data_IF_571738508657
#
_entry.id   IF_571738508657
#
_cell.length_a   1.000
_cell.length_b   1.000
_cell.length_c   1.000
_cell.angle_alpha   90.00
_cell.angle_beta   90.00
_cell.angle_gamma   90.00
#
_symmetry.space_group_name_H-M   'P 1'
#
loop_
_entity.id
_entity.type
_entity.pdbx_description
1 polymer ?
#
# COMPACT_ATOMS: atom_id res chain seq x y z
N UNK A 1 35.79 -9.61 28.96
CA UNK A 1 35.17 -10.35 27.88
C UNK A 1 36.50 -11.13 27.47
N UNK A 2 36.46 -12.43 27.58
CA UNK A 2 36.76 -12.44 26.30
C UNK A 2 36.33 -13.62 24.96
N UNK A 3 37.15 -13.38 23.93
CA UNK A 3 36.29 -13.79 22.77
C UNK A 3 37.32 -14.61 22.68
N UNK A 4 36.50 -16.16 21.74
CA UNK A 4 37.01 -17.26 21.68
C UNK A 4 38.06 -17.09 20.19
N UNK A 5 39.38 -18.03 20.64
CA UNK A 5 39.69 -18.07 18.88
C UNK A 5 39.52 -18.04 17.87
N UNK A 6 39.77 -17.67 16.65
CA UNK A 6 39.89 -17.95 15.11
C UNK A 6 39.43 -19.40 15.10
N UNK A 7 38.28 -19.58 14.23
CA UNK A 7 38.38 -21.03 13.72
C UNK A 7 38.34 -21.21 12.13
N UNK A 8 38.54 -22.08 11.54
CA UNK A 8 38.58 -22.29 9.90
C UNK A 8 37.12 -21.83 9.53
N UNK A 9 36.14 -21.73 10.10
CA UNK A 9 34.76 -21.45 9.82
C UNK A 9 34.17 -20.24 10.41
N UNK A 10 34.78 -20.24 11.60
CA UNK A 10 34.44 -18.65 12.09
C UNK A 10 35.20 -18.00 12.69
N UNK A 11 35.48 -15.70 12.48
CA UNK A 11 36.17 -15.32 12.54
C UNK A 11 35.97 -14.39 13.61
N UNK A 12 36.09 -14.94 14.91
CA UNK A 12 35.55 -14.42 16.27
C UNK A 12 36.70 -13.05 16.38
N UNK A 13 37.57 -12.50 15.48
CA UNK A 13 38.91 -11.46 16.01
C UNK A 13 38.17 -10.31 15.27
N UNK A 14 37.32 -10.39 14.25
CA UNK A 14 36.48 -9.55 13.46
C UNK A 14 35.91 -8.62 14.24
N UNK A 15 35.21 -8.94 15.65
CA UNK A 15 34.70 -8.59 17.04
C UNK A 15 35.56 -7.31 17.39
N UNK A 16 36.87 -7.65 17.33
CA UNK A 16 37.92 -6.64 17.96
C UNK A 16 37.96 -5.46 16.91
N UNK A 17 37.71 -5.64 15.80
CA UNK A 17 37.82 -4.24 15.20
C UNK A 17 36.60 -2.96 15.33
N UNK A 18 37.26 -2.00 15.45
CA UNK A 18 36.49 -0.62 15.81
C UNK A 18 35.61 -0.28 14.80
N UNK A 19 35.66 -0.84 13.51
CA UNK A 19 34.55 -0.39 12.60
C UNK A 19 33.64 -1.27 12.02
N UNK A 20 34.00 -2.61 13.15
CA UNK A 20 32.47 -4.03 13.32
C UNK A 20 31.94 -3.46 14.57
N UNK A 21 32.43 -3.00 15.12
CA UNK A 21 32.02 -2.97 16.57
C UNK A 21 30.94 -1.58 16.23
N UNK A 22 31.17 -0.65 15.71
CA UNK A 22 30.40 0.52 15.60
C UNK A 22 29.76 0.27 14.84
N UNK A 23 29.82 -0.67 13.67
CA UNK A 23 28.43 -0.94 12.84
C UNK A 23 27.44 -1.76 13.54
N UNK A 24 27.58 -2.60 14.69
CA UNK A 24 27.28 -3.39 15.85
C UNK A 24 26.09 -2.25 16.74
N UNK A 25 26.93 -1.77 17.47
CA UNK A 25 26.41 -0.74 18.03
C UNK A 25 25.09 0.05 17.05
N UNK A 26 25.71 0.64 16.15
CA UNK A 26 24.90 1.04 14.93
C UNK A 26 23.52 0.53 14.67
N UNK A 27 23.56 -0.39 14.38
CA UNK A 27 22.38 -1.77 14.09
C UNK A 27 21.88 -1.84 15.27
N UNK A 28 22.14 -2.28 15.84
CA UNK A 28 21.33 -3.38 17.45
C UNK A 28 21.50 -2.00 18.46
N UNK A 29 22.08 -0.81 18.62
CA UNK A 29 21.80 -0.46 19.93
C UNK A 29 21.76 1.29 19.63
N UNK A 30 21.78 1.61 18.44
CA UNK A 30 21.82 2.98 18.36
C UNK A 30 21.27 3.98 19.15
N UNK A 31 20.18 3.20 19.85
CA UNK A 31 18.95 3.78 20.34
C UNK A 31 19.08 3.58 22.06
N UNK A 32 19.98 2.98 22.18
CA UNK A 32 19.83 2.93 24.03
C UNK A 32 20.66 3.75 24.45
N UNK A 33 19.82 4.71 25.52
CA UNK A 33 19.46 5.81 26.72
C UNK A 33 20.73 5.95 26.65
N UNK A 34 21.54 5.26 27.19
CA UNK A 34 23.02 5.50 27.65
C UNK A 34 23.90 5.86 26.39
N UNK A 35 25.22 6.79 27.21
CA UNK A 35 26.28 6.71 26.01
C UNK A 35 26.93 5.66 25.59
N UNK A 36 27.37 4.79 24.59
CA UNK A 36 28.15 4.21 24.40
C UNK A 36 29.47 4.36 23.29
N UNK A 37 30.61 4.54 24.35
CA UNK A 37 31.54 5.21 24.09
C UNK A 37 32.89 4.11 23.58
N UNK A 38 33.41 4.57 22.52
CA UNK A 38 34.43 4.02 21.80
C UNK A 38 36.08 5.20 21.03
N UNK A 39 36.86 4.42 21.69
CA UNK A 39 38.55 4.51 21.01
C UNK A 39 38.04 4.85 19.71
N UNK A 40 37.89 5.50 18.57
CA UNK A 40 37.73 5.95 17.29
C UNK A 40 39.11 6.68 16.49
N UNK A 41 39.85 6.01 15.58
CA UNK A 41 41.11 7.06 15.09
C UNK A 41 39.93 8.28 14.39
N UNK A 42 40.71 9.54 14.61
CA UNK A 42 40.73 10.75 13.63
C UNK A 42 41.79 11.24 13.04
N UNK A 43 41.89 11.95 11.83
CA UNK A 43 42.81 12.44 11.13
C UNK A 43 42.72 13.93 11.87
N UNK A 44 43.67 14.62 12.69
CA UNK A 44 43.97 16.06 13.04
C UNK A 44 45.03 16.49 12.12
N UNK A 45 44.99 17.60 11.70
CA UNK A 45 45.82 18.29 11.06
C UNK A 45 46.92 18.49 12.03
N UNK A 46 48.10 18.14 12.05
CA UNK A 46 49.50 18.06 12.56
C UNK A 46 49.64 19.55 13.25
N UNK A 47 49.76 20.13 14.41
CA UNK A 47 50.49 21.21 15.01
C UNK A 47 51.79 21.62 14.24
N UNK A 48 51.60 23.01 13.45
CA UNK A 48 52.81 23.49 12.93
C UNK A 48 53.24 22.77 11.44
N UNK A 49 52.05 22.24 10.74
CA UNK A 49 51.95 21.68 9.53
C UNK A 49 51.37 23.26 8.78
N UNK A 50 51.98 23.07 7.37
CA UNK A 50 51.87 24.42 6.55
C UNK A 50 50.14 24.45 6.17
N UNK A 51 49.66 25.57 6.14
CA UNK A 51 48.67 25.89 5.98
C UNK A 51 47.71 25.26 4.44
N UNK A 52 48.84 25.51 3.09
CA UNK A 52 48.51 24.89 2.29
C UNK A 52 49.06 23.56 1.64
N UNK A 53 49.68 22.81 2.83
CA UNK A 53 50.19 21.32 2.97
C UNK A 53 50.16 21.02 4.25
N UNK A 54 48.56 20.83 4.63
CA UNK A 54 48.38 19.97 5.47
C UNK A 54 48.77 18.68 5.92
N UNK A 55 49.68 18.39 7.11
CA UNK A 55 50.02 16.78 7.35
C UNK A 55 49.45 16.75 8.65
N UNK A 56 48.78 15.37 8.58
CA UNK A 56 47.80 14.55 8.84
C UNK A 56 48.12 13.68 10.08
N UNK A 57 47.82 13.56 11.04
CA UNK A 57 47.85 12.28 12.23
C UNK A 57 46.69 11.69 13.12
N UNK A 58 47.22 10.77 13.19
CA UNK A 58 45.54 9.78 13.35
C UNK A 58 45.88 10.18 15.14
N UNK A 59 44.84 10.68 16.05
CA UNK A 59 45.11 10.34 16.97
C UNK A 59 43.39 9.64 17.28
N UNK A 60 43.43 8.68 18.78
CA UNK A 60 42.57 7.88 19.26
C UNK A 60 41.55 9.24 19.62
N UNK A 61 40.53 9.53 19.58
CA UNK A 61 39.74 10.02 20.63
C UNK A 61 38.38 9.06 21.22
N UNK A 62 37.78 9.16 22.34
CA UNK A 62 36.66 8.65 22.80
C UNK A 62 35.62 9.59 22.19
N UNK A 63 34.58 8.74 21.38
CA UNK A 63 33.72 8.99 20.90
C UNK A 63 32.35 8.47 21.04
N UNK A 64 31.26 9.25 21.58
CA UNK A 64 30.03 8.42 21.63
C UNK A 64 29.46 7.97 20.20
N UNK A 65 29.16 6.64 20.15
CA UNK A 65 28.68 6.09 18.71
C UNK A 65 27.25 6.24 18.08
N UNK A 66 26.58 6.01 19.83
CA UNK A 66 25.09 5.76 19.67
C UNK A 66 24.68 6.84 19.33
N UNK A 67 23.55 7.41 18.87
CA UNK A 67 22.35 8.36 19.24
C UNK A 67 21.89 8.82 20.55
N UNK A 68 21.16 7.62 20.97
CA UNK A 68 20.27 7.65 22.46
C UNK A 68 19.39 7.98 22.22
N UNK A 69 18.82 9.21 21.09
CA UNK A 69 17.19 9.92 21.53
C UNK A 69 16.74 8.99 20.08
N UNK A 70 16.19 8.16 19.56
CA UNK A 70 15.40 8.13 18.58
C UNK A 70 14.32 8.91 18.45
N UNK A 71 14.36 8.52 16.90
CA UNK A 71 13.43 10.58 16.17
C UNK A 71 11.92 10.05 16.62
N UNK A 72 11.22 8.25 16.94
CA UNK A 72 9.79 8.59 17.21
C UNK A 72 9.86 8.34 18.55
N UNK A 73 10.50 9.04 19.21
CA UNK A 73 10.24 9.36 20.67
C UNK A 73 10.45 10.95 21.11
N UNK A 74 10.78 11.46 20.21
CA UNK A 74 10.39 12.60 20.07
C UNK A 74 9.26 13.87 19.64
N UNK A 75 8.79 14.53 20.16
CA UNK A 75 7.53 15.17 20.26
C UNK A 75 7.96 15.67 18.36
N UNK A 76 6.45 15.53 18.30
CA UNK A 76 6.47 15.46 16.34
C UNK A 76 6.32 16.91 15.76
N UNK A 77 6.54 18.02 17.16
CA UNK A 77 6.56 19.41 16.66
C UNK A 77 8.32 19.93 16.79
N UNK A 78 8.76 18.91 17.17
CA UNK A 78 10.52 19.08 17.30
C UNK A 78 11.07 18.21 16.70
N UNK A 79 10.53 17.59 15.35
CA UNK A 79 11.47 16.98 14.11
C UNK A 79 11.21 17.46 12.86
N UNK A 80 11.71 18.08 12.36
CA UNK A 80 11.43 18.61 10.62
C UNK A 80 11.26 17.52 9.47
N UNK A 81 10.36 18.07 8.95
CA UNK A 81 10.26 16.98 7.25
C UNK A 81 11.65 17.08 6.63
N UNK A 82 12.87 17.51 6.97
CA UNK A 82 14.20 16.73 6.71
C UNK A 82 14.56 15.97 7.49
N UNK A 83 14.51 15.71 8.81
CA UNK A 83 15.14 14.77 9.82
C UNK A 83 14.31 13.56 9.28
N UNK A 84 12.79 13.48 9.16
CA UNK A 84 11.94 12.23 8.43
C UNK A 84 12.35 11.73 7.68
N UNK A 85 12.54 12.58 6.08
CA UNK A 85 13.21 11.90 4.73
C UNK A 85 14.40 11.75 5.15
N UNK A 86 15.32 11.70 6.33
CA UNK A 86 16.53 11.10 6.05
C UNK A 86 16.22 10.22 6.57
N UNK A 87 15.67 9.86 8.04
CA UNK A 87 15.30 8.77 8.65
C UNK A 87 14.84 7.78 7.51
N UNK A 88 13.62 8.06 6.78
CA UNK A 88 13.54 6.87 5.63
C UNK A 88 14.32 6.87 4.99
N UNK A 89 15.38 7.56 4.23
CA UNK A 89 16.13 7.25 3.18
C UNK A 89 17.90 5.79 4.03
N UNK A 90 17.77 6.18 4.97
CA UNK A 90 18.78 5.34 6.28
C UNK A 90 17.60 4.00 6.08
N UNK A 91 16.48 4.05 6.31
CA UNK A 91 16.03 2.87 6.80
C UNK A 91 15.65 2.05 5.76
N UNK A 92 14.96 2.98 4.24
CA UNK A 92 14.97 2.18 3.43
C UNK A 92 16.02 1.87 2.40
N UNK A 93 17.19 2.75 2.13
CA UNK A 93 17.81 2.66 1.58
C UNK A 93 17.67 3.43 0.09
N UNK A 94 15.92 4.37 0.25
CA UNK A 94 15.64 4.89 -1.11
C UNK A 94 16.29 5.96 -0.83
N UNK A 95 15.63 7.12 -2.16
CA UNK A 95 16.54 8.12 -2.20
C UNK A 95 14.90 9.05 -2.59
N UNK A 96 14.12 8.37 -2.72
CA UNK A 96 12.90 9.29 -2.30
C UNK A 96 12.15 9.51 -1.61
N UNK A 97 11.14 10.91 -1.05
CA UNK A 97 10.68 10.95 -0.18
C UNK A 97 9.70 10.50 0.20
N UNK A 98 9.31 10.15 1.14
CA UNK A 98 7.99 9.29 1.97
C UNK A 98 6.42 10.31 1.37
N UNK A 99 5.78 9.41 1.12
CA UNK A 99 4.20 10.30 0.76
C UNK A 99 3.63 10.89 1.93
N UNK A 100 3.61 9.65 3.02
CA UNK A 100 3.03 9.88 4.22
C UNK A 100 3.58 9.77 5.12
N UNK A 101 4.34 10.43 6.26
CA UNK A 101 4.71 10.37 7.69
C UNK A 101 3.93 10.25 9.06
N UNK A 102 3.61 8.96 9.48
CA UNK A 102 2.50 8.70 10.22
C UNK A 102 3.45 8.44 11.79
N UNK A 103 2.95 9.28 12.74
CA UNK A 103 3.21 9.11 13.76
C UNK A 103 2.16 8.42 14.97
N UNK A 104 3.29 7.43 16.03
CA UNK A 104 1.96 6.86 16.66
C UNK A 104 2.31 6.81 18.07
N UNK A 105 1.76 7.53 19.11
CA UNK A 105 2.47 7.07 20.75
C UNK A 105 0.80 6.57 21.28
N UNK A 106 1.06 5.18 22.42
CA UNK A 106 0.19 4.78 22.63
C UNK A 106 0.31 4.27 24.33
N UNK A 107 -0.51 4.81 25.05
CA UNK A 107 -0.29 4.50 26.33
C UNK A 107 -1.76 4.16 27.08
N UNK A 108 -1.63 2.31 27.70
CA UNK A 108 -2.71 1.77 27.56
C UNK A 108 -2.09 0.54 28.12
N UNK A 109 -3.56 -0.76 27.71
CA UNK A 109 -2.87 -1.79 27.43
C UNK A 109 -1.63 -2.59 27.46
N UNK A 110 -1.25 -1.60 26.09
CA UNK A 110 0.49 -2.03 25.52
C UNK A 110 0.43 -0.42 25.34
N UNK A 111 1.84 0.04 25.72
CA UNK A 111 2.71 1.02 25.64
C UNK A 111 4.02 0.74 24.17
N UNK A 112 3.28 1.79 23.58
CA UNK A 112 4.43 1.93 22.53
C UNK A 112 4.65 3.05 21.10
N UNK A 113 5.37 3.24 20.95
CA UNK A 113 5.68 4.37 19.83
C UNK A 113 5.90 3.70 18.54
N UNK A 114 5.77 4.83 17.47
CA UNK A 114 5.55 4.21 15.95
C UNK A 114 6.07 5.17 15.26
N UNK A 115 6.42 5.42 13.90
CA UNK A 115 7.10 6.24 13.49
C UNK A 115 6.73 5.39 11.90
N UNK A 116 6.11 5.33 10.85
CA UNK A 116 5.88 4.21 9.86
C UNK A 116 5.33 5.64 8.61
N UNK A 117 6.14 5.41 7.27
CA UNK A 117 6.19 5.85 6.04
C UNK A 117 5.25 4.76 5.02
N UNK A 118 4.75 5.71 4.45
CA UNK A 118 4.40 5.19 3.21
C UNK A 118 5.17 5.69 1.75
N UNK A 119 5.30 4.98 1.15
CA UNK A 119 6.46 5.18 0.19
C UNK A 119 6.12 6.18 -0.91
N UNK A 120 6.43 7.01 -1.58
CA UNK A 120 6.07 7.62 -2.93
C UNK A 120 6.11 6.66 -3.87
N UNK A 121 6.93 5.74 -4.20
CA UNK A 121 6.63 4.50 -5.12
C UNK A 121 6.89 3.56 -5.01
N UNK A 122 6.29 2.29 -5.83
CA UNK A 122 6.77 0.80 -5.75
C UNK A 122 8.45 0.39 -5.67
N UNK A 123 8.64 -0.39 -5.04
CA UNK A 123 9.89 -0.65 -5.45
C UNK A 123 9.82 -2.23 -6.27
N UNK A 124 10.68 -1.80 -7.12
CA UNK A 124 10.67 -3.19 -8.15
C UNK A 124 10.53 -4.61 -7.56
N UNK A 125 11.06 -4.88 -7.03
CA UNK A 125 11.06 -6.04 -6.35
C UNK A 125 9.71 -6.40 -5.64
N UNK A 126 8.83 -5.83 -5.48
CA UNK A 126 7.72 -5.36 -4.28
C UNK A 126 6.85 -6.24 -4.18
N UNK A 127 6.42 -7.43 -5.98
CA UNK A 127 5.92 -8.50 -6.40
C UNK A 127 6.37 -9.61 -6.09
N UNK A 128 7.82 -9.48 -6.16
CA UNK A 128 8.45 -10.84 -6.23
C UNK A 128 8.63 -11.84 -4.56
N UNK A 129 8.85 -13.22 -4.15
CA UNK A 129 8.95 -13.57 -3.59
C UNK A 129 10.38 -13.44 -2.60
N UNK A 130 11.55 -12.70 -3.36
CA UNK A 130 12.70 -11.96 -2.83
C UNK A 130 12.16 -10.52 -1.57
N UNK A 131 10.90 -9.80 -2.03
CA UNK A 131 10.67 -9.00 -0.99
C UNK A 131 10.79 -8.73 0.09
N UNK A 132 11.15 -8.24 1.38
CA UNK A 132 10.93 -8.22 2.41
C UNK A 132 9.47 -7.18 3.17
N UNK A 133 8.72 -8.01 3.14
CA UNK A 133 7.71 -6.99 3.96
C UNK A 133 8.23 -6.91 5.73
N UNK A 134 7.77 -5.68 6.15
CA UNK A 134 7.93 -6.14 8.00
C UNK A 134 8.52 -4.55 8.66
N UNK A 135 7.88 -4.19 9.78
CA UNK A 135 8.55 -2.98 10.20
C UNK A 135 10.27 -3.60 11.45
N UNK A 136 10.60 -2.56 11.56
CA UNK A 136 11.54 -2.55 12.43
C UNK A 136 11.05 -2.98 13.84
N UNK A 137 11.57 -3.89 14.48
CA UNK A 137 10.67 -4.04 16.29
C UNK A 137 11.66 -4.06 17.27
N UNK A 138 11.92 -2.73 18.08
CA UNK A 138 12.79 -2.33 19.01
C UNK A 138 12.09 -2.39 20.38
N UNK A 139 12.73 -3.08 21.58
CA UNK A 139 11.89 -3.27 22.95
C UNK A 139 13.28 -2.15 23.54
N UNK A 140 12.33 -1.10 23.91
CA UNK A 140 13.36 -0.14 25.02
C UNK A 140 14.57 1.03 24.13
N UNK A 141 14.57 0.24 22.60
CA UNK A 141 15.92 1.44 21.94
C UNK A 141 16.59 0.56 21.37
N UNK A 142 16.57 -0.98 21.93
CA UNK A 142 17.22 -2.16 21.21
C UNK A 142 16.62 -2.68 20.33
N UNK A 143 17.17 -2.89 19.04
CA UNK A 143 16.73 -3.48 17.60
C UNK A 143 16.50 -5.04 17.93
N UNK A 144 14.87 -5.77 18.35
CA UNK A 144 14.82 -7.29 18.73
C UNK A 144 14.59 -7.98 17.11
N UNK A 145 14.26 -7.23 16.26
CA UNK A 145 13.87 -7.84 14.61
C UNK A 145 13.65 -6.75 13.65
N UNK A 146 14.41 -6.98 12.16
CA UNK A 146 14.63 -6.00 11.74
C UNK A 146 13.35 -5.84 10.55
N UNK A 147 13.28 -6.52 10.52
CA UNK A 147 12.00 -7.54 9.56
C UNK A 147 10.73 -7.96 10.32
N UNK A 148 9.99 -7.63 10.99
CA UNK A 148 8.88 -8.01 11.85
C UNK A 148 7.32 -8.17 10.62
N UNK A 149 7.10 -9.36 10.41
CA UNK A 149 6.57 -9.16 9.02
C UNK A 149 5.02 -9.65 9.68
N UNK A 150 4.85 -9.87 10.64
CA UNK A 150 3.15 -10.25 11.91
C UNK A 150 2.50 -8.90 12.56
N UNK A 151 3.54 -7.62 12.15
CA UNK A 151 3.34 -6.19 12.92
C UNK A 151 2.26 -6.11 11.94
N UNK A 152 1.92 -5.84 10.73
CA UNK A 152 1.17 -5.61 9.48
C UNK A 152 0.31 -6.49 8.99
N UNK A 153 -0.95 -6.47 8.25
CA UNK A 153 -1.37 -7.10 7.58
C UNK A 153 -0.82 -7.39 5.85
N UNK A 154 -0.26 -8.57 5.08
CA UNK A 154 -0.52 -8.07 4.09
C UNK A 154 0.00 -7.29 2.94
N UNK A 155 -1.75 -7.24 2.95
CA UNK A 155 -1.99 -5.79 2.15
C UNK A 155 -1.78 -4.31 2.39
N UNK A 156 -1.24 -3.92 3.79
CA UNK A 156 0.06 -3.30 4.30
C UNK A 156 1.57 -3.50 4.12
N UNK A 157 1.56 -4.32 3.17
CA UNK A 157 3.26 -4.78 3.07
C UNK A 157 3.81 -3.91 2.65
N UNK A 158 3.63 -2.60 1.93
CA UNK A 158 4.32 -1.59 1.41
C UNK A 158 4.50 -0.43 2.30
N UNK A 159 4.27 -1.02 3.87
CA UNK A 159 4.29 0.08 4.67
C UNK A 159 5.99 0.48 5.14
N UNK A 160 6.30 1.28 5.65
CA UNK A 160 7.62 0.81 6.43
C UNK A 160 7.84 1.45 7.53
N UNK A 161 8.96 1.65 8.42
CA UNK A 161 9.31 2.00 9.75
C UNK A 161 9.49 0.79 11.00
N UNK A 162 9.62 1.90 11.99
CA UNK A 162 9.66 1.22 13.39
C UNK A 162 9.09 1.40 14.40
N UNK A 163 8.40 0.11 15.30
CA UNK A 163 8.08 0.03 16.49
C UNK A 163 8.67 0.30 17.35
N UNK A 164 8.34 0.59 18.73
CA UNK A 164 9.38 0.55 19.53
C UNK A 164 8.49 0.73 20.93
N UNK A 165 8.29 -0.50 21.41
CA UNK A 165 7.87 -0.94 22.85
C UNK A 165 8.75 -1.79 24.08
N UNK A 166 8.44 -0.89 24.96
CA UNK A 166 9.22 -0.87 26.61
C UNK A 166 8.45 -2.48 26.82
N UNK A 167 7.28 -2.48 27.03
CA UNK A 167 6.37 -3.95 27.05
C UNK A 167 6.72 -4.92 26.72
N UNK A 168 7.60 -5.18 25.99
CA UNK A 168 8.32 -6.50 24.60
C UNK A 168 9.54 -7.08 25.84
N UNK A 169 9.74 -8.05 25.56
CA UNK A 169 10.51 -8.80 26.24
C UNK A 169 11.83 -9.06 25.36
N UNK A 170 13.42 -8.28 25.96
CA UNK A 170 14.26 -8.53 25.02
C UNK A 170 14.61 -10.09 24.96
N UNK A 171 14.28 -11.04 25.58
CA UNK A 171 15.07 -12.18 25.23
C UNK A 171 13.82 -13.07 24.66
N UNK A 172 12.88 -12.87 23.90
CA UNK A 172 12.10 -13.27 22.91
C UNK A 172 12.22 -13.67 21.92
N UNK A 173 12.45 -14.95 21.87
CA UNK A 173 12.59 -15.50 20.14
C UNK A 173 11.48 -15.31 19.10
N UNK A 174 12.12 -15.39 17.61
CA UNK A 174 11.26 -14.82 16.52
C UNK A 174 10.25 -16.28 16.64
N UNK A 175 9.88 -17.13 16.78
CA UNK A 175 9.02 -18.27 17.29
C UNK A 175 7.71 -17.64 18.36
N UNK A 176 8.53 -17.15 19.27
CA UNK A 176 7.37 -16.90 20.68
C UNK A 176 6.75 -15.15 20.16
N UNK A 177 7.41 -14.32 19.40
CA UNK A 177 6.71 -13.61 19.23
C UNK A 177 5.27 -13.90 18.02
N UNK A 178 5.42 -14.57 17.65
CA UNK A 178 4.08 -14.69 16.31
C UNK A 178 3.05 -14.74 17.48
N UNK A 179 3.10 -15.06 18.38
CA UNK A 179 2.22 -15.64 19.72
C UNK A 179 1.84 -14.38 20.62
N UNK A 180 2.36 -13.76 20.58
CA UNK A 180 2.35 -12.71 21.27
C UNK A 180 1.13 -11.91 21.32
N UNK A 181 0.52 -11.42 22.35
CA UNK A 181 -0.78 -10.90 22.57
C UNK A 181 -0.59 -9.18 22.51
N UNK A 182 0.98 -9.04 22.63
CA UNK A 182 0.55 -7.39 22.97
C UNK A 182 1.33 -7.09 21.50
N UNK A 183 1.99 -8.17 20.69
CA UNK A 183 1.99 -7.86 19.39
C UNK A 183 1.02 -7.79 18.33
N UNK A 184 0.17 -8.24 18.48
CA UNK A 184 -1.52 -8.57 18.08
C UNK A 184 -2.37 -7.52 18.25
N UNK A 185 -1.97 -6.90 19.75
CA UNK A 185 -2.98 -5.97 19.30
C UNK A 185 -1.77 -4.47 18.97
N UNK A 186 -1.01 -4.18 19.04
CA UNK A 186 -0.04 -3.41 18.75
C UNK A 186 -0.51 -3.25 17.12
N UNK A 187 -0.22 -4.69 16.38
CA UNK A 187 -0.57 -4.63 14.72
C UNK A 187 -2.12 -4.24 14.24
N UNK A 188 -3.12 -4.33 15.36
CA UNK A 188 -4.45 -4.13 15.16
C UNK A 188 -4.36 -2.79 15.32
N UNK A 189 -3.71 -2.04 16.23
CA UNK A 189 -3.71 -0.52 16.08
C UNK A 189 -3.53 0.37 14.76
N UNK A 190 -1.57 -0.09 14.95
CA UNK A 190 -1.01 0.27 13.48
C UNK A 190 -2.18 0.40 12.07
N UNK A 191 -2.54 -1.08 12.13
CA UNK A 191 -3.82 -1.01 10.85
C UNK A 191 -4.54 0.37 11.14
N UNK A 192 -5.18 0.08 11.95
CA UNK A 192 -6.50 1.17 11.77
C UNK A 192 -5.70 2.55 11.63
N UNK A 193 -4.18 2.54 12.37
CA UNK A 193 -4.08 3.75 12.02
C UNK A 193 -3.68 4.29 10.22
N UNK A 194 -3.06 3.34 9.64
CA UNK A 194 -2.56 3.70 8.51
C UNK A 194 -4.09 4.09 7.77
N UNK A 195 -4.94 3.22 7.97
CA UNK A 195 -5.97 3.23 7.52
C UNK A 195 -6.72 4.62 7.55
N UNK A 196 -6.93 4.82 8.54
CA UNK A 196 -7.24 6.37 9.25
C UNK A 196 -6.17 7.66 8.26
N UNK A 197 -5.28 7.31 8.61
CA UNK A 197 -3.91 8.19 7.97
C UNK A 197 -4.22 8.32 5.72
N UNK A 198 -5.00 7.17 5.27
CA UNK A 198 -4.88 7.22 3.94
C UNK A 198 -6.47 7.56 3.30
N UNK A 199 -7.41 7.33 4.36
CA UNK A 199 -8.88 7.91 4.35
C UNK A 199 -8.22 9.77 4.31
N UNK A 200 -7.56 9.81 5.71
CA UNK A 200 -7.34 11.62 5.82
C UNK A 200 -6.86 12.12 4.45
N UNK A 201 -5.43 11.10 3.69
CA UNK A 201 -4.99 11.35 2.32
C UNK A 201 -5.84 11.61 1.40
N UNK A 202 -6.32 10.51 1.57
CA UNK A 202 -7.97 11.06 0.40
C UNK A 202 -8.26 12.22 0.12
N UNK A 203 -8.52 13.07 1.48
CA UNK A 203 -9.70 13.67 1.62
C UNK A 203 -8.52 15.29 1.32
N UNK A 204 -7.51 15.39 1.95
CA UNK A 204 -6.39 16.46 1.80
C UNK A 204 -5.70 16.52 0.81
N UNK A 205 -5.35 15.63 0.07
CA UNK A 205 -4.49 15.46 -1.58
C UNK A 205 -5.07 14.37 -2.49
N UNK A 206 -5.94 15.34 -2.86
CA UNK A 206 -6.27 14.14 -4.16
C UNK A 206 -5.26 13.59 -5.20
N UNK A 207 -4.64 14.42 -5.51
CA UNK A 207 -3.81 13.75 -6.23
C UNK A 207 -2.73 13.02 -6.32
N UNK A 208 -2.08 13.60 -4.57
CA UNK A 208 -1.33 12.62 -4.35
C UNK A 208 -1.35 10.91 -3.91
N UNK A 209 -3.00 11.04 -3.27
CA UNK A 209 -3.19 9.83 -2.91
C UNK A 209 -3.95 8.98 -4.43
N UNK A 210 -4.31 9.41 -5.80
CA UNK A 210 -4.06 9.03 -7.17
C UNK A 210 -2.72 8.45 -7.34
N UNK A 211 -1.73 9.36 -7.67
CA UNK A 211 -0.33 8.55 -7.17
C UNK A 211 -0.29 7.32 -6.52
N UNK A 212 -0.87 7.48 -5.04
CA UNK A 212 -0.39 5.93 -3.88
C UNK A 212 -1.47 5.23 -4.70
N UNK A 213 -2.39 5.51 -5.48
CA UNK A 213 -3.53 4.49 -6.20
C UNK A 213 -2.64 3.56 -6.77
N UNK A 214 -1.85 3.99 -7.78
CA UNK A 214 -1.30 3.32 -9.00
C UNK A 214 -0.42 2.57 -8.52
N UNK A 215 0.09 2.95 -7.24
CA UNK A 215 1.11 2.12 -6.83
C UNK A 215 1.29 1.15 -6.40
N UNK A 216 -0.03 1.30 -5.44
CA UNK A 216 -0.73 0.48 -3.95
C UNK A 216 -1.95 -0.06 -4.06
N UNK A 217 -2.75 0.57 -5.17
CA UNK A 217 -3.90 0.10 -5.22
C UNK A 217 -4.35 -1.35 -5.38
N UNK A 218 -3.72 -1.95 -5.91
CA UNK A 218 -3.62 -3.75 -6.09
C UNK A 218 -3.46 -4.32 -4.52
N UNK A 219 -2.76 -3.73 -3.56
CA UNK A 219 -2.73 -3.78 -2.04
C UNK A 219 -3.96 -3.98 -1.36
N UNK A 220 -4.34 -2.51 -1.72
CA UNK A 220 -5.98 -1.82 -0.48
C UNK A 220 -6.87 -3.36 -1.12
N UNK A 221 -7.15 -3.48 -2.45
CA UNK A 221 -7.75 -4.56 -3.74
C UNK A 221 -7.69 -6.17 -2.37
N UNK A 222 -6.41 -6.12 -2.32
CA UNK A 222 -6.17 -7.83 -2.04
C UNK A 222 -6.92 -7.15 -0.49
N UNK A 223 -6.70 -6.70 0.17
CA UNK A 223 -7.17 -6.19 1.59
C UNK A 223 -8.76 -6.19 1.75
N UNK A 224 -9.22 -6.08 0.49
CA UNK A 224 -11.02 -6.61 1.09
C UNK A 224 -10.91 -8.11 0.18
N UNK A 225 -10.05 -8.26 -0.75
CA UNK A 225 -10.74 -9.91 -1.12
C UNK A 225 -9.56 -11.45 -0.13
N UNK A 226 -8.60 -10.71 0.60
CA UNK A 226 -8.46 -11.59 2.08
C UNK A 226 -9.09 -11.67 2.95
N UNK A 227 -9.15 -12.91 3.69
CA UNK A 227 -9.92 -13.39 4.68
C UNK A 227 -9.66 -12.13 6.19
N UNK A 228 -10.47 -11.26 5.89
CA UNK A 228 -10.14 -9.64 7.29
C UNK A 228 -11.67 -9.64 7.71
N UNK A 229 -12.28 -10.08 7.59
CA UNK A 229 -13.71 -10.29 7.84
C UNK A 229 -14.40 -8.97 7.57
N UNK A 230 -15.85 -8.70 7.79
CA UNK A 230 -16.71 -7.19 7.25
C UNK A 230 -16.35 -6.31 7.80
N UNK A 231 -15.80 -5.97 8.85
CA UNK A 231 -15.08 -4.78 9.54
C UNK A 231 -13.97 -4.55 8.84
N UNK A 232 -13.21 -5.34 8.15
CA UNK A 232 -12.16 -4.62 7.10
C UNK A 232 -12.30 -4.51 5.72
N UNK A 233 -13.50 -4.95 5.30
CA UNK A 233 -13.97 -4.48 3.98
C UNK A 233 -14.48 -3.33 3.69
N UNK A 234 -15.54 -2.84 4.84
CA UNK A 234 -16.19 -1.73 5.26
C UNK A 234 -15.32 -0.70 5.17
N UNK A 235 -13.98 -0.57 6.39
CA UNK A 235 -12.87 0.04 6.46
C UNK A 235 -12.20 0.67 4.74
N UNK A 236 -12.19 -0.32 4.13
CA UNK A 236 -10.88 -0.07 2.40
C UNK A 236 -11.90 -0.18 1.32
N UNK A 237 -13.51 -0.15 1.31
CA UNK A 237 -14.22 0.20 0.37
C UNK A 237 -14.39 1.60 -0.22
N UNK A 238 -14.09 2.54 0.93
CA UNK A 238 -13.67 4.14 1.06
C UNK A 238 -12.55 4.25 -0.30
N UNK A 239 -12.15 3.48 0.05
CA UNK A 239 -10.44 3.80 -0.17
C UNK A 239 -10.00 3.29 -1.69
N UNK A 240 -10.96 2.42 -2.28
CA UNK A 240 -11.27 2.34 -3.54
C UNK A 240 -11.38 2.96 -4.57
N UNK A 241 -11.08 3.14 -5.68
CA UNK A 241 -10.78 4.05 -6.98
C UNK A 241 -10.91 3.30 -8.40
N UNK A 242 -11.65 3.70 -9.11
CA UNK A 242 -11.73 3.30 -10.10
C UNK A 242 -12.34 4.53 -11.51
N UNK A 243 -11.60 3.86 -12.71
CA UNK A 243 -12.01 5.14 -13.77
C UNK A 243 -13.52 5.05 -13.87
N UNK A 244 -13.61 6.36 -14.29
CA UNK A 244 -15.12 6.85 -14.97
C UNK A 244 -15.63 6.86 -16.14
N UNK A 245 -16.34 6.96 -16.63
CA UNK A 245 -17.03 6.70 -17.82
C UNK A 245 -16.57 8.44 -17.92
N UNK A 246 -18.48 9.15 -16.92
CA UNK A 246 -18.03 10.66 -17.62
C UNK A 246 -17.08 11.39 -17.03
N UNK A 247 -16.45 11.12 -15.99
CA UNK A 247 -15.88 12.28 -15.01
C UNK A 247 -14.12 12.22 -15.88
N UNK A 248 -13.74 11.39 -16.63
CA UNK A 248 -12.47 10.64 -17.53
C UNK A 248 -11.63 10.48 -16.11
N UNK A 249 -11.93 10.10 -15.24
CA UNK A 249 -10.44 9.83 -14.23
C UNK A 249 -10.94 8.85 -12.89
N UNK A 250 -10.58 9.11 -12.54
CA UNK A 250 -10.16 7.92 -10.96
C UNK A 250 -10.96 8.44 -9.84
N UNK A 251 -12.37 7.71 -9.92
CA UNK A 251 -13.29 8.12 -8.94
C UNK A 251 -13.74 7.22 -7.75
N UNK A 252 -13.84 7.55 -6.08
CA UNK A 252 -14.18 6.79 -5.02
C UNK A 252 -15.94 5.96 -5.50
N UNK A 253 -16.20 4.49 -4.95
CA UNK A 253 -17.35 4.04 -4.62
C UNK A 253 -18.18 5.71 -4.43
N UNK A 254 -17.77 5.96 -3.12
CA UNK A 254 -18.47 7.40 -2.93
C UNK A 254 -18.68 8.13 -3.90
N UNK A 255 -18.02 8.86 -4.45
CA UNK A 255 -18.29 9.87 -5.25
C UNK A 255 -19.30 9.50 -6.68
N UNK A 256 -19.43 8.01 -6.51
CA UNK A 256 -19.81 7.44 -8.19
C UNK A 256 -21.67 7.85 -7.63
N UNK A 257 -21.81 7.10 -5.89
CA UNK A 257 -23.29 6.79 -5.51
C UNK A 257 -23.59 8.79 -5.60
N UNK A 258 -22.50 9.54 -4.96
CA UNK A 258 -23.16 10.81 -5.25
C UNK A 258 -24.00 11.58 -6.38
N UNK A 259 -23.39 10.89 -7.08
CA UNK A 259 -23.47 11.26 -8.53
C UNK A 259 -24.55 10.20 -9.40
N UNK A 260 -25.08 9.72 -8.70
CA UNK A 260 -26.02 8.57 -9.18
C UNK A 260 -27.43 9.25 -9.26
N UNK A 261 -28.23 8.98 -10.63
CA UNK A 261 -29.65 9.73 -11.06
C UNK A 261 -30.54 9.06 -10.20
N UNK A 262 -31.49 9.55 -10.42
CA UNK A 262 -32.46 9.47 -9.30
C UNK A 262 -33.36 8.31 -9.93
N UNK A 263 -33.61 7.36 -9.37
CA UNK A 263 -34.10 6.09 -9.74
C UNK A 263 -33.34 5.13 -9.99
N UNK A 264 -31.58 5.22 -10.05
CA UNK A 264 -30.50 4.01 -10.49
C UNK A 264 -30.80 3.14 -9.21
N UNK A 265 -30.81 2.18 -9.49
CA UNK A 265 -30.77 1.17 -8.11
C UNK A 265 -29.53 0.45 -8.10
N UNK A 266 -28.21 0.35 -9.20
CA UNK A 266 -27.57 -0.58 -9.42
C UNK A 266 -25.92 0.98 -9.72
N UNK A 267 -24.68 0.23 -9.28
CA UNK A 267 -23.29 0.48 -9.58
C UNK A 267 -23.28 -0.23 -11.04
N UNK A 268 -23.00 0.56 -11.95
CA UNK A 268 -22.74 0.07 -13.45
C UNK A 268 -21.18 -0.21 -13.41
N UNK A 269 -20.84 -1.26 -14.00
CA UNK A 269 -19.18 -1.62 -14.02
C UNK A 269 -19.07 -2.51 -15.62
N UNK A 270 -17.68 -2.27 -15.90
CA UNK A 270 -17.30 -3.06 -16.97
C UNK A 270 -15.45 -3.26 -17.21
N UNK A 271 -15.49 -4.42 -16.94
CA UNK A 271 -13.97 -5.17 -16.93
C UNK A 271 -13.70 -5.29 -18.73
N UNK A 272 -11.97 -4.94 -18.28
CA UNK A 272 -10.96 -5.14 -20.02
C UNK A 272 -9.67 -4.51 -19.27
N UNK A 273 -8.98 -5.01 -20.67
CA UNK A 273 -7.57 -5.04 -20.59
C UNK A 273 -7.29 -3.29 -20.35
N UNK A 274 -7.90 -2.81 -20.71
CA UNK A 274 -7.88 -1.03 -21.30
C UNK A 274 -9.10 -0.54 -21.09
N UNK A 275 -8.26 0.80 -20.52
CA UNK A 275 -9.99 2.50 -20.76
C UNK A 275 -10.44 2.02 -22.02
N UNK A 276 -9.33 2.30 -23.58
CA UNK A 276 -9.96 2.21 -24.15
C UNK A 276 -10.37 1.45 -25.38
N UNK A 277 -10.55 -0.23 -24.48
CA UNK A 277 -10.86 -1.55 -24.84
C UNK A 277 -12.62 -1.17 -24.03
N UNK A 278 -12.64 -1.02 -23.13
CA UNK A 278 -14.05 -0.90 -22.34
C UNK A 278 -14.94 -0.03 -23.01
N UNK A 279 -14.16 1.50 -23.18
CA UNK A 279 -14.68 2.78 -23.97
C UNK A 279 -15.41 2.13 -24.85
N UNK A 280 -15.28 1.52 -25.63
CA UNK A 280 -15.81 0.83 -27.16
C UNK A 280 -16.79 0.02 -27.47
N UNK A 281 -16.94 -0.78 -25.92
CA UNK A 281 -17.79 -1.90 -25.97
C UNK A 281 -19.16 -0.91 -26.02
N UNK A 282 -20.04 -1.47 -26.53
CA UNK A 282 -21.10 -1.11 -27.06
C UNK A 282 -22.25 -1.19 -26.11
N UNK A 283 -22.32 -1.98 -25.03
CA UNK A 283 -22.85 -1.69 -23.97
C UNK A 283 -22.42 -0.31 -22.72
N UNK A 284 -21.21 0.05 -23.39
CA UNK A 284 -21.27 1.29 -22.58
C UNK A 284 -21.33 2.64 -23.47
N UNK A 285 -21.78 2.60 -24.83
CA UNK A 285 -21.76 3.33 -25.52
C UNK A 285 -23.52 3.62 -24.92
N UNK A 286 -24.50 2.48 -25.00
CA UNK A 286 -25.77 2.90 -24.59
C UNK A 286 -26.01 3.62 -23.35
N UNK A 287 -25.10 3.32 -22.67
CA UNK A 287 -25.13 3.47 -21.18
C UNK A 287 -25.21 5.11 -20.74
N UNK A 288 -23.68 5.35 -22.34
CA UNK A 288 -23.02 7.02 -21.67
C UNK A 288 -24.57 7.49 -22.84
N UNK A 289 -25.22 7.00 -23.50
CA UNK A 289 -26.28 7.79 -24.38
C UNK A 289 -27.49 8.44 -23.41
N UNK A 290 -27.80 7.19 -22.58
CA UNK A 290 -28.70 7.26 -21.22
C UNK A 290 -28.61 8.02 -20.40
N UNK A 291 -27.11 8.84 -20.24
CA UNK A 291 -26.48 9.52 -19.71
C UNK A 291 -25.88 8.61 -18.11
N UNK A 292 -25.92 7.16 -17.86
CA UNK A 292 -25.49 6.68 -16.83
C UNK A 292 -23.41 6.44 -16.60
N UNK A 293 -23.25 6.62 -15.37
CA UNK A 293 -21.98 6.21 -15.26
C UNK A 293 -21.49 5.26 -14.99
N UNK A 294 -20.23 4.33 -15.66
CA UNK A 294 -19.97 3.36 -15.76
C UNK A 294 -18.42 3.51 -15.26
N UNK A 295 -18.18 2.59 -14.17
CA UNK A 295 -17.21 2.08 -13.82
C UNK A 295 -15.92 0.97 -14.32
N UNK A 296 -14.71 1.67 -14.92
CA UNK A 296 -14.16 1.00 -15.94
C UNK A 296 -12.94 0.08 -15.02
N UNK A 297 -13.10 -1.32 -14.97
CA UNK A 297 -12.47 -1.68 -14.00
C UNK A 297 -10.75 -2.35 -14.70
N UNK A 298 -9.99 -2.24 -14.69
CA UNK A 298 -8.57 -2.38 -15.55
C UNK A 298 -7.51 -2.87 -14.49
N UNK A 299 -7.83 -3.37 -13.46
CA UNK A 299 -7.00 -3.62 -12.84
C UNK A 299 -6.93 -4.87 -12.14
N UNK A 300 -6.48 -6.28 -12.16
CA UNK A 300 -6.35 -7.39 -12.57
C UNK A 300 -7.36 -7.97 -11.03
N UNK A 301 -7.17 -6.80 -9.85
CA UNK A 301 -8.37 -7.74 -8.92
C UNK A 301 -9.41 -6.83 -8.66
N UNK A 302 -9.85 -5.77 -9.62
CA UNK A 302 -10.69 -5.33 -8.96
C UNK A 302 -12.47 -5.91 -9.21
N UNK A 303 -12.28 -7.06 -10.11
CA UNK A 303 -13.77 -7.65 -11.05
C UNK A 303 -14.01 -8.26 -9.16
N UNK A 304 -12.70 -9.08 -8.82
CA UNK A 304 -13.20 -9.81 -7.40
C UNK A 304 -13.15 -9.20 -6.48
N UNK A 305 -12.98 -7.96 -6.22
CA UNK A 305 -13.17 -6.92 -4.96
C UNK A 305 -14.48 -6.39 -5.01
N UNK A 306 -15.68 -6.12 -6.37
CA UNK A 306 -16.62 -5.79 -6.47
C UNK A 306 -17.59 -7.11 -6.16
N UNK A 307 -16.84 -8.05 -6.38
CA UNK A 307 -17.57 -9.65 -5.74
C UNK A 307 -17.40 -9.52 -4.44
N UNK A 308 -16.16 -9.03 -4.17
CA UNK A 308 -16.36 -8.98 -2.33
C UNK A 308 -16.91 -8.56 -1.64
N UNK A 309 -16.65 -7.47 -1.97
CA UNK A 309 -17.87 -6.58 -1.55
C UNK A 309 -19.71 -5.85 -1.47
N UNK A 310 -19.43 -7.16 -2.79
CA UNK A 310 -21.12 -7.14 -3.25
C UNK A 310 -22.37 -6.15 -3.69
N UNK A 311 -22.06 -5.58 -2.57
CA UNK A 311 -22.91 -4.35 -2.69
C UNK A 311 -22.36 -2.97 -2.16
N UNK A 312 -22.38 -1.33 -2.55
CA UNK A 312 -22.07 -0.04 -1.82
C UNK A 312 -23.33 0.74 -1.48
N UNK A 313 -23.19 1.14 -0.02
CA UNK A 313 -24.49 1.99 -0.07
C UNK A 313 -25.77 0.82 -0.20
N UNK A 314 -25.99 -0.03 -0.06
CA UNK A 314 -26.92 -0.84 -0.41
C UNK A 314 -27.63 -0.97 -1.60
N UNK A 315 -26.64 -0.63 -2.73
CA UNK A 315 -26.19 -0.33 -3.82
C UNK A 315 -25.70 -1.79 -4.96
N UNK A 316 -26.06 -2.92 -5.25
CA UNK A 316 -25.80 -3.57 -5.83
C UNK A 316 -24.98 -3.35 -6.95
N UNK A 317 -23.44 -4.19 -7.29
CA UNK A 317 -22.71 -3.77 -8.50
C UNK A 317 -23.16 -4.34 -9.45
N UNK A 318 -23.38 -4.17 -10.99
CA UNK A 318 -24.21 -4.40 -12.27
C UNK A 318 -23.18 -4.55 -13.40
N UNK A 319 -22.30 -5.86 -13.81
CA UNK A 319 -21.70 -5.57 -14.96
C UNK A 319 -22.93 -5.12 -16.06
N UNK A 320 -22.09 -4.83 -17.11
CA UNK A 320 -23.07 -3.55 -18.27
C UNK A 320 -22.94 -4.85 -19.32
N UNK A 321 -22.02 -6.25 -19.12
CA UNK A 321 -21.88 -7.54 -20.12
C UNK A 321 -23.12 -8.47 -19.88
N UNK A 322 -23.45 -8.32 -18.73
CA UNK A 322 -24.58 -9.38 -18.15
C UNK A 322 -25.80 -8.82 -18.94
N UNK A 323 -26.18 -9.92 -19.58
CA UNK A 323 -27.20 -9.77 -20.23
C UNK A 323 -28.60 -8.86 -20.39
N UNK A 324 -29.12 -8.42 -19.00
CA UNK A 324 -30.76 -8.18 -18.54
C UNK A 324 -30.13 -6.58 -17.99
N UNK A 325 -29.58 -5.61 -18.44
CA UNK A 325 -29.55 -4.19 -17.77
C UNK A 325 -31.47 -3.57 -17.57
N UNK A 326 -31.49 -4.11 -16.72
CA UNK A 326 -32.85 -2.99 -16.24
C UNK A 326 -32.97 -1.51 -16.20
N UNK A 327 -32.35 -0.90 -17.77
CA UNK A 327 -32.76 0.09 -17.71
C UNK A 327 -34.04 0.75 -17.73
N UNK A 328 -34.66 1.22 -16.09
CA UNK A 328 -35.89 1.62 -16.07
C UNK A 328 -36.32 2.44 -16.87
N UNK A 329 -37.15 2.43 -17.49
CA UNK A 329 -37.36 2.54 -19.28
C UNK A 329 -38.39 1.84 -19.79
N UNK A 330 -39.63 1.55 -20.15
CA UNK A 330 -40.61 1.04 -20.54
C UNK A 330 -40.61 1.36 -22.26
N UNK A 331 -38.96 1.69 -22.92
CA UNK A 331 -38.93 1.52 -24.37
C UNK A 331 -39.19 0.35 -24.61
N UNK A 332 -41.06 0.76 -25.23
CA UNK A 332 -41.75 -0.51 -26.57
C UNK A 332 -40.52 -0.47 -27.07
N UNK A 333 -39.56 -1.97 -27.62
CA UNK A 333 -39.14 -2.89 -28.88
C UNK A 333 -40.12 -2.67 -29.77
N UNK A 334 -39.94 -1.76 -30.90
CA UNK A 334 -40.46 -1.44 -31.57
C UNK A 334 -39.74 -2.78 -32.75
N UNK A 335 -40.23 -4.26 -32.59
CA UNK A 335 -40.25 -5.13 -33.34
C UNK A 335 -40.04 -4.61 -34.55
N UNK A 336 -38.82 -4.49 -35.02
CA UNK A 336 -38.56 -4.28 -36.42
C UNK A 336 -38.74 -6.45 -36.75
N UNK A 337 -39.76 -6.67 -37.22
CA UNK A 337 -39.95 -8.08 -37.60
C UNK A 337 -39.04 -8.51 -38.10
N UNK A 338 -37.80 -8.01 -39.24
CA UNK A 338 -36.64 -8.51 -39.33
C UNK A 338 -35.59 -9.26 -38.48
N UNK A 339 -35.91 -8.21 -36.93
CA UNK A 339 -34.58 -8.48 -36.35
C UNK A 339 -35.27 -9.44 -35.17
N UNK A 340 -36.23 -9.87 -35.05
CA UNK A 340 -37.40 -10.89 -34.43
C UNK A 340 -36.67 -12.18 -34.79
N UNK A 341 -36.89 -12.02 -36.50
CA UNK A 341 -36.99 -13.82 -37.17
C UNK A 341 -35.59 -13.85 -36.90
N UNK A 342 -33.97 -13.09 -37.26
CA UNK A 342 -33.09 -12.95 -36.85
C UNK A 342 -32.60 -13.99 -35.55
N UNK A 343 -33.22 -13.70 -34.49
CA UNK A 343 -32.77 -13.84 -33.39
C UNK A 343 -33.56 -15.15 -32.85
N UNK A 344 -34.78 -15.66 -34.11
CA UNK A 344 -35.56 -17.28 -33.71
C UNK A 344 -34.47 -17.54 -34.02
N UNK A 345 -34.07 -17.53 -35.70
CA UNK A 345 -32.75 -17.94 -36.16
C UNK A 345 -31.85 -18.83 -35.58
N UNK A 346 -31.06 -17.76 -35.04
CA UNK A 346 -30.02 -17.94 -34.58
C UNK A 346 -30.49 -18.71 -32.83
N UNK A 347 -31.26 -18.62 -32.52
CA UNK A 347 -31.93 -19.20 -31.15
C UNK A 347 -32.09 -20.67 -31.61
N UNK A 348 -33.28 -20.81 -32.37
CA UNK A 348 -33.48 -22.38 -33.03
C UNK A 348 -31.35 -22.98 -33.67
N UNK A 349 -30.84 -22.66 -34.21
CA UNK A 349 -29.49 -23.12 -34.90
C UNK A 349 -28.41 -23.60 -33.75
N UNK A 350 -28.69 -22.78 -32.83
CA UNK A 350 -27.84 -23.03 -31.45
C UNK A 350 -28.20 -23.88 -29.99
N UNK A 351 -29.42 -23.90 -30.55
CA UNK A 351 -29.84 -24.52 -29.05
C UNK A 351 -29.80 -24.38 -27.89
N UNK A 352 -28.97 -24.89 -27.04
CA UNK A 352 -28.85 -25.49 -25.38
C UNK A 352 -27.27 -25.00 -25.58
N UNK A 353 -26.88 -24.31 -26.76
CA UNK A 353 -25.20 -23.50 -26.70
C UNK A 353 -25.36 -22.02 -26.28
N UNK A 354 -26.28 -21.57 -26.19
CA UNK A 354 -26.63 -20.25 -25.55
C UNK A 354 -27.56 -20.21 -24.61
N UNK A 355 -27.27 -19.13 -23.38
CA UNK A 355 -28.41 -18.51 -22.80
C UNK A 355 -29.63 -17.85 -22.84
N UNK A 356 -29.12 -16.66 -24.05
CA UNK A 356 -29.62 -15.79 -24.24
C UNK A 356 -29.14 -15.26 -25.73
N UNK A 357 -30.09 -14.56 -26.76
CA UNK A 357 -30.05 -13.83 -28.09
C UNK A 357 -30.12 -12.43 -27.53
N UNK A 358 -29.36 -11.60 -27.72
CA UNK A 358 -29.95 -10.03 -27.78
C UNK A 358 -29.30 -9.43 -29.14
N UNK A 359 -29.89 -8.22 -29.32
CA UNK A 359 -29.28 -7.64 -30.56
C UNK A 359 -29.25 -5.62 -29.89
N UNK A 360 -28.00 -5.59 -29.92
CA UNK A 360 -27.74 -3.86 -29.82
C UNK A 360 -27.85 -3.22 -31.33
N UNK A 361 -28.94 -2.03 -31.39
CA UNK A 361 -28.62 -1.72 -32.60
C UNK A 361 -27.32 -0.25 -32.65
N UNK A 362 -26.25 -0.50 -33.37
CA UNK A 362 -25.32 0.05 -33.63
C UNK A 362 -24.98 1.42 -34.32
N UNK A 363 -24.60 2.46 -34.15
CA UNK A 363 -25.06 3.77 -34.99
C UNK A 363 -24.67 3.67 -36.18
N UNK A 364 -24.84 4.67 -36.88
CA UNK A 364 -24.86 4.72 -38.59
C UNK A 364 -23.18 4.81 -38.58
N UNK A 365 -22.40 5.22 -37.54
CA UNK A 365 -20.78 5.41 -37.89
C UNK A 365 -20.06 4.14 -37.91
N UNK A 366 -20.64 3.05 -37.58
CA UNK A 366 -19.80 1.89 -37.51
C UNK A 366 -20.61 0.86 -38.06
N UNK A 367 -20.00 1.19 -39.41
CA UNK A 367 -20.28 0.34 -40.70
C UNK A 367 -19.00 -0.65 -40.45
N UNK A 368 -19.42 -2.25 -41.43
CA UNK A 368 -18.30 -3.53 -40.87
C UNK A 368 -17.01 -2.91 -41.87
N UNK A 369 -16.90 -1.46 -42.16
CA UNK A 369 -15.55 -1.88 -42.49
C UNK A 369 -13.92 -0.96 -41.48
N UNK A 370 -15.05 -1.00 -39.97
CA UNK A 370 -14.27 -0.93 -39.12
C UNK A 370 -13.88 -2.10 -37.82
N UNK A 371 -14.30 -2.76 -38.66
CA UNK A 371 -14.39 -4.43 -38.13
C UNK A 371 -13.38 -5.51 -38.77
N UNK A 372 -12.07 -4.63 -38.83
CA UNK A 372 -10.97 -5.65 -39.54
C UNK A 372 -9.55 -5.20 -38.54
#
# INVERSE_FOLDING_TARGET
MHIKPDTDEEKYSEYLESYRLHALVKKYSDYIRYPIRMLLPEQKVKEGSDPEKPEYETVEEMKTVNSMVPLWQRKKSDVTDEEYNKFYSELTHEFDKPQRTITVSAEGSVTYKALLFVPSSRPFNFYTEGYEKGLQLYSAGVLIMDKCDSLLPDYLRFVRGVVDSPDLSLNISRELLQHDRQLKVIGQNLEKKVRADLEKFLKEDREGYEKFYENFGRQIGYGIVSDGGESRKDSLKDLMMFYSSTQKKLTTLKEYVERMKEGQKCIYYAAGESIAAVDKLPQTELLKDKDYEVLYLTGETDEFVLQALMNYDEKPFRSIVDGDLELGGEEEHKDDSESAELMQFVKETLGDKIKAVSYTHLRAHETAANLV
#
